data_IF_230105074522
#
_entry.id   IF_230105074522
#
_cell.length_a   1.000
_cell.length_b   1.000
_cell.length_c   1.000
_cell.angle_alpha   90.00
_cell.angle_beta   90.00
_cell.angle_gamma   90.00
#
_symmetry.space_group_name_H-M   'P 1'
#
loop_
_entity.id
_entity.type
_entity.pdbx_description
1 polymer ?
#
# COMPACT_ATOMS: atom_id res chain seq x y z
N UNK A 1 -1.70 21.39 -7.40
CA UNK A 1 -3.05 21.02 -7.52
C UNK A 1 -4.36 21.35 -7.13
N UNK A 2 -5.55 21.53 -8.08
CA UNK A 2 -6.37 22.95 -7.88
C UNK A 2 -7.15 22.05 -6.94
N UNK A 3 -7.51 21.09 -6.87
CA UNK A 3 -8.30 19.93 -5.76
C UNK A 3 -7.17 18.61 -5.25
N UNK A 4 -7.39 18.18 -3.64
CA UNK A 4 -6.96 17.32 -3.37
C UNK A 4 -7.33 16.29 -2.77
N UNK A 5 -8.02 15.22 -2.86
CA UNK A 5 -8.79 14.43 -2.58
C UNK A 5 -7.94 13.36 -1.24
N UNK A 6 -8.20 13.25 0.29
CA UNK A 6 -7.81 12.30 0.81
C UNK A 6 -8.70 11.98 1.65
N UNK A 7 -8.28 10.84 2.80
CA UNK A 7 -8.47 9.86 3.51
C UNK A 7 -7.98 8.98 3.91
N UNK A 8 -8.19 7.91 4.75
CA UNK A 8 -7.19 6.42 4.95
C UNK A 8 -6.29 7.50 5.87
N UNK A 9 -5.46 7.39 5.73
CA UNK A 9 -3.95 8.07 6.35
C UNK A 9 -4.20 9.23 6.77
N UNK A 10 -5.22 9.69 6.29
CA UNK A 10 -5.38 11.46 7.33
C UNK A 10 -5.84 10.73 9.14
N UNK A 11 -6.36 9.90 9.32
CA UNK A 11 -7.01 9.51 10.98
C UNK A 11 -6.38 8.20 11.21
N UNK A 12 -4.90 7.91 9.89
CA UNK A 12 -4.73 6.48 10.32
C UNK A 12 -5.97 5.41 10.59
N UNK A 13 -7.04 5.41 10.06
CA UNK A 13 -7.95 4.30 10.25
C UNK A 13 -8.88 4.52 11.51
N UNK A 14 -8.63 5.41 12.17
CA UNK A 14 -9.26 5.43 14.19
C UNK A 14 -10.33 5.79 13.82
N UNK A 15 -10.71 6.82 13.01
CA UNK A 15 -12.18 7.27 12.61
C UNK A 15 -12.39 7.59 11.40
N UNK A 16 -13.35 7.34 10.96
CA UNK A 16 -14.04 7.90 9.18
C UNK A 16 -13.88 9.35 9.45
N UNK A 17 -12.76 9.43 8.24
CA UNK A 17 -12.61 10.99 7.59
C UNK A 17 -12.02 10.99 5.87
N UNK A 18 -13.24 11.84 5.46
CA UNK A 18 -12.34 12.14 4.04
C UNK A 18 -12.55 13.78 3.99
N UNK A 19 -11.78 14.07 2.81
CA UNK A 19 -12.15 15.58 2.26
C UNK A 19 -11.67 15.93 1.39
N UNK A 20 -12.04 16.74 0.69
CA UNK A 20 -11.44 17.64 -0.54
C UNK A 20 -10.14 18.94 0.10
N UNK A 21 -9.17 19.35 -0.03
CA UNK A 21 -8.80 20.43 -0.21
C UNK A 21 -9.01 21.31 -1.66
N UNK A 22 -9.23 22.61 -1.72
CA UNK A 22 -9.42 23.28 -2.58
C UNK A 22 -8.47 24.72 -2.41
N UNK A 23 -8.03 24.64 -3.95
CA UNK A 23 -7.24 26.19 -3.99
C UNK A 23 -8.28 27.51 -3.89
N UNK A 24 -6.83 28.76 -3.94
CA UNK A 24 -8.12 29.78 -3.66
C UNK A 24 -8.82 30.31 -4.94
N UNK A 25 -8.77 29.92 -5.91
CA UNK A 25 -9.30 30.22 -7.17
C UNK A 25 -10.74 29.47 -7.18
N UNK A 26 -10.90 28.10 -6.83
CA UNK A 26 -11.88 26.90 -6.39
C UNK A 26 -13.13 28.07 -5.25
N UNK A 27 -12.36 28.14 -4.29
CA UNK A 27 -12.43 29.03 -2.82
C UNK A 27 -13.19 30.08 -3.23
N UNK A 28 -12.46 31.32 -3.66
CA UNK A 28 -13.41 32.84 -4.42
C UNK A 28 -14.63 32.11 -4.84
N UNK A 29 -14.54 31.38 -5.65
CA UNK A 29 -16.13 30.62 -6.83
C UNK A 29 -17.32 30.75 -5.14
N UNK A 30 -17.07 30.09 -4.34
CA UNK A 30 -17.85 30.03 -3.02
C UNK A 30 -17.97 31.05 -1.84
N UNK A 31 -16.90 31.60 -1.80
CA UNK A 31 -16.47 33.07 -1.11
C UNK A 31 -17.76 33.84 -0.61
N UNK A 32 -18.42 33.99 -1.64
CA UNK A 32 -19.89 34.82 -1.89
C UNK A 32 -21.23 34.36 -2.23
N UNK A 33 -20.59 33.10 -2.33
CA UNK A 33 -21.82 31.80 -2.83
C UNK A 33 -22.21 30.96 -2.31
N UNK A 34 -23.34 30.35 -1.51
CA UNK A 34 -23.22 29.11 -0.70
C UNK A 34 -23.33 27.94 -1.24
N UNK A 35 -22.07 26.84 -1.04
CA UNK A 35 -22.69 25.72 -1.61
C UNK A 35 -23.59 24.59 -1.42
N UNK A 36 -23.98 24.49 -2.33
CA UNK A 36 -25.36 23.43 -2.07
C UNK A 36 -24.93 21.85 -1.85
N UNK A 37 -23.80 21.70 -0.81
CA UNK A 37 -23.19 20.55 -0.48
C UNK A 37 -22.87 20.20 0.64
N UNK A 38 -23.50 19.50 1.04
CA UNK A 38 -22.95 18.82 2.33
C UNK A 38 -23.53 17.28 3.27
N UNK A 39 -22.81 16.63 4.43
CA UNK A 39 -23.12 15.57 4.84
C UNK A 39 -23.53 15.93 6.24
N UNK A 40 -24.35 15.19 6.65
CA UNK A 40 -24.94 14.96 8.32
C UNK A 40 -23.60 15.65 9.41
N UNK A 41 -22.41 14.58 8.49
CA UNK A 41 -21.23 14.40 9.09
C UNK A 41 -19.84 15.06 9.02
N UNK A 42 -20.27 15.89 8.20
CA UNK A 42 -19.17 16.83 7.58
C UNK A 42 -18.72 17.58 8.71
N UNK A 43 -17.39 17.76 8.70
CA UNK A 43 -16.49 18.19 9.80
C UNK A 43 -16.69 17.84 11.49
N UNK A 44 -17.26 16.43 11.10
CA UNK A 44 -17.31 15.93 12.71
C UNK A 44 -16.02 16.20 13.96
N UNK A 45 -16.45 16.48 15.06
CA UNK A 45 -15.20 16.96 16.08
C UNK A 45 -14.46 15.77 16.28
N UNK A 46 -14.83 14.65 16.61
CA UNK A 46 -13.89 13.66 16.86
C UNK A 46 -13.28 13.11 15.72
N UNK A 47 -13.69 13.28 14.35
CA UNK A 47 -12.83 13.16 13.37
C UNK A 47 -11.65 14.23 13.16
N UNK A 48 -12.43 15.42 13.24
CA UNK A 48 -11.48 16.38 12.71
C UNK A 48 -10.35 16.23 13.96
N UNK A 49 -10.87 16.14 15.49
CA UNK A 49 -9.53 16.05 16.29
C UNK A 49 -8.87 15.01 15.86
N UNK A 50 -9.03 13.71 15.41
CA UNK A 50 -8.30 12.41 15.46
C UNK A 50 -7.10 12.76 14.22
N UNK A 51 -7.27 13.45 13.46
CA UNK A 51 -6.96 14.21 11.70
C UNK A 51 -5.81 14.65 12.44
N UNK A 52 -5.95 15.67 13.19
CA UNK A 52 -5.15 16.79 14.16
C UNK A 52 -3.83 15.88 14.81
N UNK A 53 -4.19 14.73 15.50
CA UNK A 53 -3.29 14.42 16.53
C UNK A 53 -2.49 13.00 15.74
N UNK A 54 -3.16 12.94 14.37
CA UNK A 54 -2.43 11.96 13.50
C UNK A 54 -1.32 12.53 12.71
N UNK A 55 -1.83 13.79 12.39
CA UNK A 55 -0.79 14.75 11.23
C UNK A 55 0.46 14.89 12.71
N UNK A 56 -0.06 15.49 13.68
CA UNK A 56 0.86 15.69 14.80
C UNK A 56 2.67 14.68 15.11
N UNK A 57 1.38 13.53 15.04
CA UNK A 57 2.45 12.10 15.41
C UNK A 57 2.90 12.26 14.26
N UNK A 58 2.43 12.32 12.99
CA UNK A 58 3.39 11.74 12.10
C UNK A 58 4.33 12.96 11.91
N UNK A 59 4.38 14.42 12.41
CA UNK A 59 5.41 15.10 11.91
C UNK A 59 6.18 14.61 13.25
N UNK A 60 6.16 14.88 14.58
CA UNK A 60 7.05 14.37 15.45
C UNK A 60 7.36 13.53 15.77
N UNK A 61 7.39 12.38 14.92
CA UNK A 61 8.09 10.89 15.11
C UNK A 61 8.85 11.03 13.75
N UNK A 62 8.62 11.80 12.85
CA UNK A 62 9.60 11.67 11.51
C UNK A 62 8.92 10.65 10.42
N UNK A 63 7.41 10.03 10.58
CA UNK A 63 7.21 8.98 9.84
C UNK A 63 7.05 9.03 8.74
N UNK A 64 7.10 10.04 7.75
CA UNK A 64 7.25 10.57 6.07
C UNK A 64 8.91 10.26 5.77
N UNK A 65 9.52 10.68 6.70
CA UNK A 65 11.14 10.44 6.24
C UNK A 65 11.47 9.16 6.51
N UNK A 66 11.09 8.70 8.03
CA UNK A 66 11.14 7.22 8.20
C UNK A 66 10.59 6.08 7.55
N UNK A 67 9.46 6.38 6.52
CA UNK A 67 8.94 5.37 5.45
C UNK A 67 9.79 5.34 4.49
N UNK A 68 9.93 6.38 3.85
CA UNK A 68 10.98 6.79 2.77
C UNK A 68 12.44 6.11 2.53
N UNK A 69 13.12 6.09 4.41
CA UNK A 69 14.22 5.39 4.47
C UNK A 69 13.85 3.89 4.51
N UNK A 70 12.75 3.47 4.82
CA UNK A 70 12.60 1.96 4.61
C UNK A 70 12.31 1.60 3.26
N UNK A 71 12.31 2.26 2.46
CA UNK A 71 12.05 2.18 1.30
C UNK A 71 12.57 1.93 0.50
N UNK A 72 13.90 2.74 0.70
CA UNK A 72 14.86 2.72 -0.20
C UNK A 72 15.79 2.14 0.34
N UNK A 73 15.99 1.96 1.60
CA UNK A 73 16.89 1.03 2.57
C UNK A 73 16.81 -0.40 2.85
N UNK A 74 15.51 -0.88 2.42
CA UNK A 74 14.78 -2.37 3.02
C UNK A 74 14.20 -2.78 2.14
N UNK A 75 12.87 -1.93 2.09
CA UNK A 75 11.69 -2.84 0.82
C UNK A 75 12.30 -2.86 -0.50
N UNK A 76 12.68 -1.80 -0.94
CA UNK A 76 13.18 -1.81 -2.02
C UNK A 76 14.71 -2.43 -2.82
N UNK A 77 15.89 -2.60 -1.59
CA UNK A 77 16.65 -3.12 -1.89
C UNK A 77 16.13 -4.77 -2.32
N UNK A 78 15.63 -5.49 -0.59
CA UNK A 78 15.44 -6.47 -0.47
C UNK A 78 14.16 -7.21 -1.65
N UNK A 79 12.69 -6.51 -2.00
CA UNK A 79 11.89 -7.02 -3.25
C UNK A 79 12.73 -7.07 -4.79
N UNK A 80 14.00 -6.13 -4.54
CA UNK A 80 14.85 -6.61 -6.16
C UNK A 80 15.58 -7.47 -6.34
N UNK A 81 15.89 -7.84 -4.77
CA UNK A 81 16.84 -9.30 -4.57
C UNK A 81 16.02 -10.57 -4.82
N UNK A 82 14.40 -10.17 -4.18
CA UNK A 82 13.59 -11.48 -4.41
C UNK A 82 13.55 -11.74 -5.91
N UNK A 83 13.19 -10.68 -6.55
CA UNK A 83 12.72 -10.55 -8.15
C UNK A 83 13.73 -11.29 -8.79
N UNK A 84 14.83 -11.26 -8.33
CA UNK A 84 16.30 -12.12 -9.27
C UNK A 84 16.12 -13.50 -8.44
N UNK A 85 15.75 -13.76 -7.83
CA UNK A 85 15.75 -15.20 -7.23
C UNK A 85 14.46 -16.11 -7.44
N UNK A 86 13.49 -15.64 -7.74
CA UNK A 86 12.06 -15.87 -7.79
C UNK A 86 11.10 -15.83 -9.66
N UNK A 87 11.61 -16.74 -10.55
CA UNK A 87 11.05 -16.57 -12.03
C UNK A 87 9.72 -16.39 -11.74
N UNK A 88 8.62 -16.73 -10.55
CA UNK A 88 6.93 -15.74 -10.67
C UNK A 88 7.39 -14.60 -10.63
N UNK A 89 8.38 -13.69 -10.10
CA UNK A 89 8.56 -12.64 -9.94
C UNK A 89 8.77 -11.81 -11.40
N UNK A 90 7.61 -11.18 -12.07
CA UNK A 90 7.07 -10.45 -13.17
C UNK A 90 7.63 -9.15 -13.38
N UNK A 91 7.69 -8.50 -12.09
CA UNK A 91 7.84 -6.70 -11.75
C UNK A 91 7.78 -6.69 -10.41
N UNK A 92 8.53 -5.55 -9.75
CA UNK A 92 8.62 -5.18 -8.81
C UNK A 92 8.89 -3.42 -8.55
N UNK A 93 7.75 -2.33 -8.39
CA UNK A 93 7.44 -1.48 -8.10
C UNK A 93 6.96 -0.38 -7.11
N UNK A 94 7.38 0.56 -6.90
CA UNK A 94 7.15 0.68 -5.33
C UNK A 94 8.19 2.61 -5.15
N UNK A 95 7.48 2.90 -4.05
CA UNK A 95 7.94 3.74 -3.38
C UNK A 95 7.36 3.72 -2.08
N UNK A 96 8.67 4.16 -1.09
CA UNK A 96 8.32 4.09 0.25
C UNK A 96 8.29 3.02 1.08
N UNK A 97 6.80 3.22 1.58
CA UNK A 97 6.28 1.56 1.82
C UNK A 97 5.28 1.31 1.34
N UNK A 98 5.11 1.60 0.05
CA UNK A 98 4.31 1.64 -0.86
C UNK A 98 4.74 0.44 -2.38
N UNK A 99 4.85 -0.75 -1.90
CA UNK A 99 4.87 -1.49 -3.33
C UNK A 99 4.29 -2.66 -3.68
N UNK A 100 4.10 -3.11 -5.03
CA UNK A 100 3.65 -4.11 -5.55
C UNK A 100 4.46 -4.64 -6.23
N UNK A 101 4.76 -6.51 -6.12
CA UNK A 101 5.16 -7.77 -6.19
C UNK A 101 4.32 -7.94 -7.32
N UNK A 102 4.53 -7.85 -8.90
CA UNK A 102 4.05 -8.64 -9.34
C UNK A 102 3.92 -9.52 -10.10
N UNK A 103 3.43 -10.80 -10.16
CA UNK A 103 3.18 -12.62 -10.24
C UNK A 103 2.65 -13.04 -11.81
N UNK A 104 3.78 -13.68 -12.49
CA UNK A 104 3.39 -14.41 -13.69
C UNK A 104 4.03 -15.53 -13.33
N UNK A 105 3.37 -16.43 -14.98
CA UNK A 105 3.25 -17.86 -14.93
C UNK A 105 4.41 -17.35 -16.05
N UNK A 106 4.73 -16.71 -16.44
CA UNK A 106 5.76 -17.03 -17.63
C UNK A 106 6.42 -15.56 -17.55
N UNK A 107 7.86 -15.78 -17.30
CA UNK A 107 8.90 -14.65 -16.96
C UNK A 107 8.86 -13.72 -18.42
N UNK A 108 9.21 -14.18 -19.46
CA UNK A 108 8.94 -13.77 -20.79
C UNK A 108 8.00 -13.40 -21.53
N UNK A 109 6.54 -14.00 -21.83
CA UNK A 109 5.50 -13.46 -21.62
C UNK A 109 4.94 -12.40 -21.10
N UNK A 110 5.16 -12.81 -19.41
CA UNK A 110 4.26 -11.61 -18.53
C UNK A 110 2.97 -12.30 -18.75
N UNK A 111 2.84 -13.65 -18.79
CA UNK A 111 1.62 -14.35 -18.51
C UNK A 111 1.42 -13.74 -16.60
N UNK A 112 -0.15 -13.56 -16.47
CA UNK A 112 -0.39 -13.09 -15.43
C UNK A 112 -0.72 -14.37 -14.13
N UNK A 113 -0.13 -14.85 -12.87
CA UNK A 113 -0.42 -16.02 -12.42
C UNK A 113 -2.30 -16.12 -11.82
N UNK A 114 -3.04 -14.81 -12.81
CA UNK A 114 -4.18 -14.87 -12.07
C UNK A 114 -4.88 -13.92 -13.30
N UNK A 115 -5.73 -13.74 -13.79
CA UNK A 115 -6.86 -12.89 -14.48
C UNK A 115 -6.78 -11.69 -13.77
N UNK A 116 -7.12 -10.82 -14.88
CA UNK A 116 -7.82 -9.75 -14.55
C UNK A 116 -9.21 -9.65 -13.93
N UNK A 117 -9.19 -8.84 -12.46
CA UNK A 117 -10.74 -9.01 -12.06
C UNK A 117 -10.92 -10.41 -11.06
N UNK A 118 -10.08 -11.23 -10.94
CA UNK A 118 -10.06 -12.58 -10.31
C UNK A 118 -9.01 -12.61 -9.47
N UNK A 119 -9.12 -14.04 -8.87
CA UNK A 119 -7.86 -14.68 -8.47
C UNK A 119 -7.66 -16.30 -9.15
N UNK A 120 -6.48 -16.92 -8.70
CA UNK A 120 -6.24 -18.38 -9.19
C UNK A 120 -6.25 -19.41 -8.14
N UNK A 121 -6.20 -20.62 -8.51
CA UNK A 121 -5.48 -21.14 -7.38
C UNK A 121 -4.16 -21.12 -6.94
N UNK A 122 -3.38 -21.06 -7.80
CA UNK A 122 -1.93 -19.97 -6.99
C UNK A 122 -1.92 -19.27 -6.40
N UNK A 123 -2.30 -17.79 -6.85
CA UNK A 123 -2.37 -16.89 -6.08
C UNK A 123 -3.41 -16.99 -4.43
N UNK A 124 -3.91 -17.53 -4.57
CA UNK A 124 -4.74 -17.99 -2.96
C UNK A 124 -3.76 -19.24 -2.14
N UNK A 125 -2.94 -19.96 -3.02
CA UNK A 125 -1.92 -21.27 -2.11
C UNK A 125 -0.87 -19.83 -1.76
N UNK A 126 -0.30 -19.20 -2.35
CA UNK A 126 0.42 -17.99 -1.98
C UNK A 126 0.15 -16.76 -0.74
N UNK A 127 -1.12 -16.67 -0.86
CA UNK A 127 -1.84 -15.97 0.17
C UNK A 127 -1.80 -16.73 1.33
N UNK A 128 -2.25 -18.17 1.31
CA UNK A 128 -2.19 -18.76 2.19
C UNK A 128 -1.08 -18.99 3.17
N UNK A 129 0.17 -18.87 1.89
CA UNK A 129 1.81 -19.38 2.48
C UNK A 129 1.96 -18.19 3.49
N UNK A 130 1.52 -16.83 3.01
CA UNK A 130 2.10 -15.86 3.43
C UNK A 130 1.60 -15.69 4.96
N UNK A 131 0.07 -16.15 5.40
CA UNK A 131 -0.52 -15.80 6.37
C UNK A 131 0.11 -16.98 7.65
N UNK A 132 -0.02 -18.14 6.80
CA UNK A 132 0.49 -19.52 8.02
C UNK A 132 2.16 -18.84 8.35
N UNK A 133 2.84 -17.92 7.54
CA UNK A 133 4.51 -17.42 8.09
C UNK A 133 4.00 -16.31 8.58
N UNK A 134 3.15 -15.70 9.24
CA UNK A 134 2.68 -14.47 10.02
C UNK A 134 2.26 -13.64 9.21
N UNK A 135 2.68 -13.62 7.98
CA UNK A 135 2.39 -12.13 6.87
C UNK A 135 0.71 -12.40 6.46
N UNK A 136 0.62 -10.76 6.54
CA UNK A 136 -1.13 -10.89 6.23
C UNK A 136 -0.85 -9.87 4.55
N UNK A 137 -0.98 -10.20 3.89
CA UNK A 137 -0.65 -9.65 2.65
C UNK A 137 -2.03 -8.92 2.09
N UNK A 138 -1.73 -7.85 1.27
CA UNK A 138 -2.71 -7.40 0.46
C UNK A 138 -2.66 -8.06 -1.48
N UNK A 139 -3.79 -8.59 -1.64
CA UNK A 139 -3.58 -9.58 -2.89
C UNK A 139 -5.07 -8.79 -3.74
N UNK A 140 -4.30 -8.56 -5.01
CA UNK A 140 -4.92 -7.91 -6.01
C UNK A 140 -4.54 -8.32 -7.36
N UNK A 141 -6.18 -9.20 -7.82
CA UNK A 141 -4.83 -10.22 -9.19
C UNK A 141 -3.95 -11.25 -8.75
N UNK A 142 -2.86 -10.48 -9.77
CA UNK A 142 -1.60 -11.33 -9.68
C UNK A 142 -0.76 -10.65 -9.04
N UNK A 143 -0.98 -9.47 -8.38
CA UNK A 143 0.20 -8.72 -7.61
C UNK A 143 -0.38 -8.69 -5.56
N UNK A 144 0.91 -8.82 -5.30
CA UNK A 144 0.75 -8.61 -3.68
C UNK A 144 1.57 -7.70 -3.44
N UNK A 145 0.36 -6.68 -2.84
CA UNK A 145 0.64 -5.67 -2.30
C UNK A 145 1.76 -5.47 -0.52
N UNK A 146 2.77 -5.00 -0.68
CA UNK A 146 3.91 -4.94 0.54
C UNK A 146 3.85 -3.34 0.65
N UNK A 147 1.78 -3.36 1.85
CA UNK A 147 1.96 -1.48 2.42
C UNK A 147 2.13 -1.76 3.77
N UNK A 148 3.41 -1.95 4.43
CA UNK A 148 3.27 -2.03 5.79
C UNK A 148 2.51 -0.63 6.54
N UNK A 149 2.29 -0.25 8.12
CA UNK A 149 2.66 0.93 8.61
C UNK A 149 3.75 1.32 8.25
N UNK A 150 3.64 3.16 7.97
CA UNK A 150 4.66 4.18 8.33
C UNK A 150 5.56 4.09 8.90
N UNK A 151 4.94 3.33 10.32
CA UNK A 151 6.40 3.46 11.24
C UNK A 151 6.70 1.66 11.61
N UNK A 152 6.85 0.81 10.57
CA UNK A 152 7.69 -0.38 10.46
C UNK A 152 8.84 -0.31 10.80
N UNK A 153 9.57 -1.23 11.71
CA UNK A 153 11.13 -1.29 12.14
C UNK A 153 11.47 -1.90 10.80
N UNK A 154 12.75 -1.89 11.05
CA UNK A 154 13.90 -2.56 9.90
C UNK A 154 13.69 -3.77 9.92
N UNK A 155 13.26 -4.45 11.42
CA UNK A 155 13.46 -5.91 11.82
C UNK A 155 12.04 -6.42 11.05
N UNK A 156 10.68 -5.36 11.41
CA UNK A 156 9.48 -6.71 11.01
C UNK A 156 9.57 -6.53 9.48
N UNK A 157 10.41 -5.28 9.03
CA UNK A 157 10.58 -5.27 7.30
C UNK A 157 11.28 -6.36 6.66
N UNK A 158 12.32 -6.69 7.69
CA UNK A 158 13.38 -7.76 7.24
C UNK A 158 12.26 -8.99 7.56
N UNK A 159 11.64 -9.60 8.24
CA UNK A 159 10.86 -10.19 8.55
C UNK A 159 9.90 -10.34 7.61
N UNK A 160 9.29 -9.29 7.20
CA UNK A 160 7.71 -9.58 6.27
C UNK A 160 8.60 -10.24 4.90
N UNK A 161 9.67 -9.69 4.60
CA UNK A 161 10.47 -9.53 3.24
C UNK A 161 10.74 -11.48 3.40
N UNK A 162 11.08 -12.00 4.77
CA UNK A 162 11.56 -13.48 4.88
C UNK A 162 10.42 -14.53 4.54
N UNK A 163 9.26 -13.95 5.12
CA UNK A 163 7.70 -14.87 5.09
C UNK A 163 7.58 -14.80 3.42
N UNK A 164 7.92 -13.35 2.71
CA UNK A 164 7.18 -13.22 1.49
C UNK A 164 7.67 -14.13 0.36
N UNK A 165 9.37 -14.14 0.65
CA UNK A 165 10.06 -14.78 0.12
C UNK A 165 9.90 -16.55 0.01
N UNK A 166 9.54 -17.22 1.11
CA UNK A 166 9.35 -18.39 1.43
C UNK A 166 7.83 -18.58 0.85
N UNK A 167 7.00 -17.70 0.14
CA UNK A 167 5.89 -17.81 -0.09
C UNK A 167 5.69 -17.39 -1.54
N UNK A 168 6.88 -16.79 -2.19
CA UNK A 168 6.97 -16.85 -3.21
C UNK A 168 7.32 -18.41 -4.03
N UNK A 169 8.38 -19.24 -2.96
CA UNK A 169 8.69 -20.59 -3.49
C UNK A 169 6.97 -21.32 -3.80
N UNK A 170 6.17 -20.96 -3.60
CA UNK A 170 4.59 -21.65 -3.67
C UNK A 170 4.38 -21.19 -4.97
N UNK A 171 4.85 -19.90 -5.39
CA UNK A 171 4.43 -19.25 -6.92
C UNK A 171 5.23 -19.96 -7.98
N UNK A 172 6.48 -19.98 -7.52
CA UNK A 172 7.39 -20.43 -8.61
C UNK A 172 7.08 -21.84 -9.15
N UNK A 173 6.01 -22.98 -8.29
CA UNK A 173 5.98 -24.04 -8.78
C UNK A 173 4.74 -23.90 -10.08
N UNK A 174 4.15 -23.01 -9.96
CA UNK A 174 3.42 -22.22 -11.13
C UNK A 174 4.29 -21.51 -12.21
N UNK A 175 5.21 -21.09 -12.00
CA UNK A 175 5.89 -20.38 -13.09
C UNK A 175 6.51 -21.69 -14.42
N UNK A 176 6.76 -21.10 -15.36
CA UNK A 176 7.46 -22.30 -16.74
C UNK A 176 8.72 -22.11 -16.49
N UNK A 177 9.81 -23.20 -16.37
CA UNK A 177 10.85 -22.61 -16.02
C UNK A 177 11.81 -22.68 -16.97
#
# INVERSE_FOLDING_TARGET
>A
PDLITFAKGVTSGYVPLGGVAINDAIYQSFADRPYPGGLTYSGHPLATGCAVATINAMEDEGMVTHAARIGEQVLGPGLNDLATRHPSVGEVRGLGVFWAVELVADPVTKEPLAPYGGTSPAMNAVVAACKSGGLLPFANYNRVHVCPPCNVSDAEAAEGLAILDAALDVADEHAAG
#
